data_IF_686825280125
#
_entry.id   IF_686825280125
#
_cell.length_a   1.000
_cell.length_b   1.000
_cell.length_c   1.000
_cell.angle_alpha   90.00
_cell.angle_beta   90.00
_cell.angle_gamma   90.00
#
_symmetry.space_group_name_H-M   'P 1'
#
loop_
_entity.id
_entity.type
_entity.pdbx_description
1 polymer ?
#
# COMPACT_ATOMS: atom_id res chain seq x y z
N UNK A 1 -24.23 -3.79 1.36
CA UNK A 1 -24.03 -5.12 0.95
C UNK A 1 -22.49 -4.86 0.66
N UNK A 2 -21.54 -5.60 1.04
CA UNK A 2 -20.07 -5.38 0.10
C UNK A 2 -19.73 -5.79 -1.42
N UNK A 3 -20.05 -4.58 -2.31
CA UNK A 3 -19.50 -4.63 -3.57
C UNK A 3 -18.98 -5.81 -3.91
N UNK A 4 -17.59 -6.14 -3.33
CA UNK A 4 -16.62 -7.11 -3.75
C UNK A 4 -17.22 -8.86 -3.25
N UNK A 5 -18.33 -9.02 -2.95
CA UNK A 5 -18.92 -9.79 -2.25
C UNK A 5 -18.92 -11.82 -3.81
N UNK A 6 -19.66 -10.90 -4.46
CA UNK A 6 -19.71 -11.59 -6.10
C UNK A 6 -17.89 -12.61 -6.22
N UNK A 7 -16.84 -11.91 -5.94
CA UNK A 7 -15.21 -12.19 -6.36
C UNK A 7 -15.34 -13.58 -5.09
N UNK A 8 -15.73 -13.53 -4.47
CA UNK A 8 -15.26 -14.27 -3.38
C UNK A 8 -16.15 -15.78 -3.58
N UNK A 9 -17.33 -15.30 -4.39
CA UNK A 9 -18.72 -16.30 -4.61
C UNK A 9 -18.01 -17.20 -5.82
N UNK A 10 -17.46 -16.21 -6.76
CA UNK A 10 -16.93 -17.05 -8.05
C UNK A 10 -15.69 -17.83 -7.70
N UNK A 11 -14.63 -17.05 -6.80
CA UNK A 11 -13.53 -18.09 -6.02
C UNK A 11 -13.99 -19.40 -5.53
N UNK A 12 -15.14 -19.49 -4.77
CA UNK A 12 -15.74 -20.80 -4.25
C UNK A 12 -16.21 -21.86 -5.24
N UNK A 13 -16.32 -21.48 -6.41
CA UNK A 13 -16.73 -22.37 -7.40
C UNK A 13 -15.19 -22.43 -8.30
N UNK A 14 -14.21 -22.24 -7.77
CA UNK A 14 -12.51 -22.59 -8.20
C UNK A 14 -12.89 -21.70 -9.69
N UNK A 15 -12.84 -20.54 -9.81
CA UNK A 15 -12.81 -19.86 -10.87
C UNK A 15 -11.89 -19.04 -10.43
N UNK A 16 -10.02 -19.74 -11.26
CA UNK A 16 -9.45 -18.84 -11.98
C UNK A 16 -9.17 -17.70 -12.44
N UNK A 17 -10.02 -17.68 -13.39
CA UNK A 17 -10.21 -16.44 -13.94
C UNK A 17 -10.39 -15.11 -13.36
N UNK A 18 -11.42 -15.14 -12.11
CA UNK A 18 -11.72 -14.35 -10.78
C UNK A 18 -10.47 -14.29 -10.29
N UNK A 19 -9.58 -15.23 -10.18
CA UNK A 19 -8.71 -14.95 -8.80
C UNK A 19 -7.31 -13.86 -10.35
N UNK A 20 -6.90 -14.38 -11.34
CA UNK A 20 -6.23 -13.56 -12.21
C UNK A 20 -6.72 -11.91 -12.46
N UNK A 21 -8.25 -12.10 -12.20
CA UNK A 21 -8.23 -10.47 -12.77
C UNK A 21 -8.65 -10.06 -10.85
N UNK A 22 -8.57 -10.89 -9.95
CA UNK A 22 -8.66 -9.83 -8.68
C UNK A 22 -6.75 -9.38 -8.81
N UNK A 23 -5.77 -10.21 -8.92
CA UNK A 23 -4.20 -10.55 -8.81
C UNK A 23 -4.03 -8.72 -9.79
N UNK A 24 -4.53 -8.98 -10.97
CA UNK A 24 -4.31 -7.79 -11.87
C UNK A 24 -4.84 -6.32 -11.44
N UNK A 25 -5.64 -6.26 -10.94
CA UNK A 25 -6.56 -5.51 -10.47
C UNK A 25 -5.94 -4.74 -9.57
N UNK A 26 -5.31 -5.34 -8.28
CA UNK A 26 -4.46 -4.61 -6.74
C UNK A 26 -3.14 -5.09 -6.97
N UNK A 27 -2.33 -5.49 -8.09
CA UNK A 27 -1.09 -5.86 -8.39
C UNK A 27 -0.46 -4.14 -7.94
N UNK A 28 -0.41 -3.34 -8.43
CA UNK A 28 0.02 -1.97 -8.84
C UNK A 28 -0.25 -1.58 -7.47
N UNK A 29 -1.25 -1.12 -7.23
CA UNK A 29 -1.48 -0.56 -5.43
C UNK A 29 -0.63 -1.35 -4.51
N UNK A 30 -0.95 -2.57 -4.28
CA UNK A 30 -0.20 -3.43 -3.02
C UNK A 30 0.86 -3.21 -3.40
N UNK A 31 2.17 -3.20 -4.54
CA UNK A 31 3.35 -2.95 -4.69
C UNK A 31 3.46 -1.55 -4.31
N UNK A 32 3.01 -0.15 -4.58
CA UNK A 32 3.47 0.77 -3.89
C UNK A 32 2.93 0.74 -2.82
N UNK A 33 1.63 0.59 -1.95
CA UNK A 33 1.53 0.38 -0.73
C UNK A 33 3.02 -0.12 0.38
N UNK A 34 3.62 -1.13 -0.21
CA UNK A 34 3.98 -2.06 0.09
C UNK A 34 5.74 -1.56 0.04
N UNK A 35 6.08 -0.44 -0.70
CA UNK A 35 7.36 0.10 -0.25
C UNK A 35 7.53 1.21 0.96
N UNK A 36 6.40 1.57 1.64
CA UNK A 36 6.86 1.83 2.77
C UNK A 36 7.29 1.21 3.90
N UNK A 37 7.21 -0.08 3.19
CA UNK A 37 8.30 -1.51 4.24
C UNK A 37 9.28 -1.62 3.58
N UNK A 38 10.67 -1.81 4.28
CA UNK A 38 12.15 -1.46 4.02
C UNK A 38 12.40 -3.13 3.54
N UNK A 39 11.85 -3.63 2.50
CA UNK A 39 11.77 -4.73 1.57
C UNK A 39 12.32 -4.66 0.18
N UNK A 40 13.02 -5.67 -0.42
CA UNK A 40 13.17 -5.03 -1.67
C UNK A 40 11.96 -4.71 -2.16
N UNK A 41 12.09 -4.38 -3.99
CA UNK A 41 10.96 -4.62 -4.86
C UNK A 41 10.39 -6.22 -5.39
N UNK A 42 11.73 -7.10 -4.83
CA UNK A 42 11.39 -8.99 -5.59
C UNK A 42 10.61 -9.50 -4.34
N UNK A 43 11.29 -9.00 -3.09
CA UNK A 43 10.55 -9.24 -1.47
C UNK A 43 9.02 -8.80 -1.90
N UNK A 44 8.84 -7.75 -1.67
CA UNK A 44 7.18 -7.40 -1.96
C UNK A 44 6.65 -7.94 -3.37
N UNK A 45 6.97 -8.09 -4.30
CA UNK A 45 6.55 -9.02 -5.43
C UNK A 45 6.15 -10.71 -4.79
N UNK A 46 6.92 -11.07 -3.82
CA UNK A 46 7.15 -12.72 -3.43
C UNK A 46 5.40 -12.23 -2.59
N UNK A 47 5.74 -11.19 -1.56
CA UNK A 47 4.64 -10.96 -0.59
C UNK A 47 3.39 -10.65 -1.21
N UNK A 48 3.40 -10.10 -2.35
CA UNK A 48 2.12 -10.35 -3.26
C UNK A 48 1.10 -11.29 -3.84
N UNK A 49 2.67 -12.12 -4.39
CA UNK A 49 2.21 -13.64 -4.97
C UNK A 49 1.90 -13.95 -3.84
N UNK A 50 2.35 -14.53 -2.52
CA UNK A 50 2.02 -15.27 -1.50
C UNK A 50 0.45 -14.67 -0.83
N UNK A 51 0.26 -13.47 -1.00
CA UNK A 51 -1.30 -12.69 -0.23
C UNK A 51 -2.30 -13.23 -1.56
N UNK A 52 -2.15 -13.87 -2.61
CA UNK A 52 -2.63 -13.76 -3.22
C UNK A 52 -2.97 -15.32 -3.17
N UNK A 53 -1.78 -16.21 -3.09
CA UNK A 53 -2.47 -17.42 -2.66
C UNK A 53 -3.29 -17.61 -1.66
N UNK A 54 -2.63 -17.13 -0.50
CA UNK A 54 -3.77 -16.89 0.87
C UNK A 54 -4.98 -16.42 1.24
N UNK A 55 -4.95 -15.54 -0.08
CA UNK A 55 -6.92 -15.34 -0.53
C UNK A 55 -7.26 -16.66 -0.82
N UNK A 56 -6.85 -17.02 -1.59
CA UNK A 56 -7.67 -18.27 -3.01
C UNK A 56 -7.59 -19.30 -1.53
N UNK A 57 -6.62 -19.90 -1.09
CA UNK A 57 -6.81 -21.00 0.39
C UNK A 57 -7.55 -20.25 1.48
N UNK A 58 -7.52 -19.47 1.62
CA UNK A 58 -8.75 -18.39 2.44
C UNK A 58 -10.46 -18.95 2.65
N UNK A 59 -10.31 -18.68 0.61
CA UNK A 59 -11.51 -19.38 0.23
C UNK A 59 -12.06 -20.60 0.22
N UNK A 60 -11.23 -20.90 -0.40
CA UNK A 60 -11.36 -22.63 -0.71
C UNK A 60 -11.55 -23.52 0.53
N UNK A 61 -11.11 -22.67 1.83
CA UNK A 61 -10.83 -23.89 3.34
C UNK A 61 -11.93 -23.18 3.71
N UNK A 62 -13.01 -22.11 3.20
CA UNK A 62 -14.21 -21.87 3.90
C UNK A 62 -14.21 -20.76 5.26
N UNK A 63 -12.44 -19.98 5.42
CA UNK A 63 -12.21 -19.25 5.87
C UNK A 63 -12.48 -18.15 6.26
N UNK A 64 -12.58 -17.50 4.54
CA UNK A 64 -13.47 -16.45 4.08
C UNK A 64 -14.83 -16.52 3.16
N UNK A 65 -15.88 -16.73 4.33
CA UNK A 65 -16.78 -16.99 3.23
C UNK A 65 -17.56 -15.66 3.01
N UNK A 66 -17.81 -15.08 3.95
CA UNK A 66 -18.08 -13.34 3.90
C UNK A 66 -17.47 -12.23 3.75
N UNK A 67 -17.38 -11.45 3.19
CA UNK A 67 -16.26 -10.12 3.31
C UNK A 67 -16.57 -9.17 4.55
N UNK A 68 -16.26 -9.00 5.50
CA UNK A 68 -16.93 -7.36 6.30
C UNK A 68 -16.15 -6.25 6.09
N UNK A 69 -15.44 -6.17 5.18
CA UNK A 69 -14.61 -5.03 4.75
C UNK A 69 -14.48 -4.81 3.00
N UNK A 70 -13.85 -4.04 1.97
CA UNK A 70 -13.59 -4.67 0.49
C UNK A 70 -12.68 -5.65 0.48
N UNK A 71 -12.53 -6.00 -0.98
CA UNK A 71 -11.65 -7.44 -1.22
C UNK A 71 -10.53 -6.65 -0.68
N UNK A 72 -9.96 -5.60 -0.82
CA UNK A 72 -8.78 -4.66 -1.39
C UNK A 72 -8.53 -4.89 0.37
N UNK A 73 -9.14 -4.53 0.89
CA UNK A 73 -9.14 -4.16 2.53
C UNK A 73 -8.65 -5.39 3.05
N UNK A 74 -9.18 -6.60 2.82
CA UNK A 74 -8.62 -7.83 3.33
C UNK A 74 -7.37 -8.02 2.84
N UNK A 75 -6.95 -8.03 1.41
CA UNK A 75 -6.27 -8.60 0.57
C UNK A 75 -4.92 -7.52 1.26
N UNK A 76 -5.15 -6.64 1.53
CA UNK A 76 -3.78 -5.42 2.16
C UNK A 76 -3.49 -6.01 3.46
N UNK A 77 -4.48 -6.17 4.11
CA UNK A 77 -3.95 -6.60 5.60
C UNK A 77 -3.21 -8.69 5.62
N UNK A 78 -3.74 -9.28 4.88
CA UNK A 78 -2.80 -10.05 4.58
C UNK A 78 -1.17 -10.04 4.37
N UNK A 79 -1.15 -9.32 3.59
CA UNK A 79 0.47 -8.90 2.79
C UNK A 79 0.72 -7.96 3.89
N UNK A 80 0.49 -7.11 4.14
CA UNK A 80 0.70 -6.34 5.56
C UNK A 80 1.65 -7.24 6.54
N UNK A 81 0.69 -8.23 6.87
CA UNK A 81 1.05 -8.93 7.67
C UNK A 81 1.99 -10.05 7.25
N UNK A 82 2.12 -10.44 6.72
CA UNK A 82 3.85 -11.17 5.39
C UNK A 82 4.62 -10.30 5.23
N UNK A 83 4.90 -8.93 4.95
CA UNK A 83 5.66 -8.25 5.27
C UNK A 83 6.27 -7.75 6.47
N UNK A 84 5.60 -7.80 7.70
CA UNK A 84 5.88 -7.80 9.16
C UNK A 84 6.63 -8.99 9.73
N UNK A 85 6.06 -10.28 8.91
CA UNK A 85 6.40 -11.68 9.03
C UNK A 85 7.84 -11.36 9.12
N UNK A 86 8.28 -11.24 7.74
CA UNK A 86 9.76 -11.17 7.30
C UNK A 86 10.52 -10.41 7.60
N UNK A 87 9.64 -9.12 7.79
CA UNK A 87 11.01 -8.02 8.41
C UNK A 87 11.01 -8.40 9.91
N UNK A 88 10.21 -9.23 10.70
CA UNK A 88 10.91 -9.47 11.64
C UNK A 88 11.73 -11.46 11.84
N UNK A 89 11.67 -11.75 10.93
CA UNK A 89 12.34 -12.71 9.92
C UNK A 89 13.67 -12.54 9.85
N UNK A 90 14.01 -11.43 8.81
CA UNK A 90 15.18 -10.77 8.68
C UNK A 90 15.62 -10.28 9.72
N UNK A 91 14.91 -9.42 10.65
CA UNK A 91 15.54 -8.94 11.86
C UNK A 91 16.12 -10.08 12.71
N UNK A 92 15.64 -11.21 13.22
CA UNK A 92 16.03 -12.03 13.70
C UNK A 92 17.32 -12.69 13.52
N UNK A 93 17.17 -12.75 11.99
CA UNK A 93 18.86 -13.35 11.52
C UNK A 93 19.68 -12.57 11.85
N UNK A 94 19.34 -10.71 11.49
CA UNK A 94 20.23 -9.96 12.32
C UNK A 94 20.44 -9.85 14.00
N UNK A 95 19.17 -10.33 14.23
CA UNK A 95 19.28 -10.40 16.07
C UNK A 95 19.68 -11.48 16.83
N UNK A 96 20.71 -12.21 16.14
CA UNK A 96 21.79 -13.16 17.52
C UNK A 96 22.20 -12.17 17.80
N UNK A 97 21.78 -11.11 18.65
CA UNK A 97 22.03 -10.33 19.80
C UNK A 97 20.96 -8.78 19.85
N UNK A 98 19.86 -9.20 21.06
CA UNK A 98 19.08 -8.46 21.69
C UNK A 98 17.84 -8.55 20.92
N UNK A 99 16.70 -8.95 21.52
CA UNK A 99 15.44 -8.35 20.87
C UNK A 99 14.38 -7.36 21.33
N UNK A 100 13.85 -6.70 20.13
CA UNK A 100 12.60 -5.83 20.17
C UNK A 100 11.26 -6.67 19.54
N UNK A 101 10.45 -6.84 20.68
CA UNK A 101 9.00 -7.66 20.48
C UNK A 101 7.95 -6.42 19.64
N UNK A 102 7.63 -6.54 18.90
CA UNK A 102 6.39 -5.49 18.07
C UNK A 102 5.50 -6.64 18.03
N UNK A 103 4.55 -6.82 19.08
CA UNK A 103 3.37 -7.95 18.40
C UNK A 103 2.35 -6.68 19.28
N UNK A 104 1.65 -6.10 18.77
CA UNK A 104 0.02 -5.85 19.23
C UNK A 104 -0.75 -4.82 18.18
N UNK A 105 -0.24 -4.64 16.96
CA UNK A 105 -1.45 -3.34 16.11
C UNK A 105 -1.75 -4.19 15.08
N UNK A 106 -2.80 -5.42 15.84
CA UNK A 106 -4.20 -5.62 14.56
C UNK A 106 -5.23 -5.49 14.97
N UNK A 107 -5.70 -3.78 15.36
CA UNK A 107 -6.67 -2.91 14.77
C UNK A 107 -6.84 -2.23 13.97
N UNK A 108 -7.64 -1.58 13.34
CA UNK A 108 -8.64 -1.69 12.75
C UNK A 108 -8.72 -1.24 11.47
N UNK A 109 -9.79 -1.59 10.42
CA UNK A 109 -10.15 -1.24 9.15
C UNK A 109 -11.27 -0.05 9.68
N UNK A 110 -11.40 1.20 9.35
CA UNK A 110 -12.27 2.04 8.81
C UNK A 110 -12.41 2.56 7.76
N UNK A 111 -13.59 2.00 6.60
CA UNK A 111 -13.90 2.23 5.17
C UNK A 111 -14.48 3.67 5.26
N UNK A 112 -14.99 4.32 6.08
CA UNK A 112 -16.10 5.06 5.75
C UNK A 112 -15.21 6.37 6.41
N UNK A 113 -14.40 6.61 7.33
CA UNK A 113 -13.07 7.71 7.41
C UNK A 113 -12.07 7.82 5.91
N UNK A 114 -12.11 6.58 5.46
CA UNK A 114 -11.21 6.79 4.62
C UNK A 114 -11.63 7.79 3.45
N UNK A 115 -13.03 7.78 3.14
CA UNK A 115 -13.97 8.31 1.67
C UNK A 115 -13.95 9.89 1.62
N UNK A 116 -14.03 10.27 3.08
CA UNK A 116 -14.09 11.58 3.61
C UNK A 116 -12.90 12.53 3.27
N UNK A 117 -11.93 11.26 4.37
CA UNK A 117 -10.01 11.82 3.97
C UNK A 117 -9.58 11.95 2.50
N UNK A 118 -10.37 11.01 2.01
CA UNK A 118 -9.92 10.79 0.45
C UNK A 118 -10.54 11.98 -0.31
N UNK A 119 -11.74 12.42 -0.58
CA UNK A 119 -12.29 13.95 -0.95
C UNK A 119 -11.41 14.44 -0.38
N UNK A 120 -11.25 15.27 1.16
CA UNK A 120 -10.32 16.28 1.18
C UNK A 120 -8.96 16.33 0.50
N UNK A 121 -8.40 15.07 0.71
CA UNK A 121 -7.13 15.15 0.44
C UNK A 121 -6.98 15.40 -1.71
N UNK A 122 -8.20 14.90 -2.43
CA UNK A 122 -8.17 15.70 -3.58
C UNK A 122 -8.55 17.13 -4.19
N UNK A 123 -9.20 17.34 -3.01
CA UNK A 123 -9.01 18.63 -3.59
C UNK A 123 -7.99 19.71 -2.90
N UNK A 124 -7.26 19.13 -1.82
CA UNK A 124 -6.50 19.78 -1.39
C UNK A 124 -4.92 19.45 -2.46
N UNK A 125 -4.84 18.28 -2.72
CA UNK A 125 -4.03 17.68 -3.98
C UNK A 125 -4.11 18.73 -5.21
N UNK A 126 -5.11 19.22 -5.72
CA UNK A 126 -5.37 19.98 -7.23
C UNK A 126 -5.22 21.62 -6.54
N UNK A 127 -5.42 21.96 -5.32
CA UNK A 127 -4.64 23.59 -4.94
C UNK A 127 -2.67 23.28 -5.08
N UNK A 128 -2.52 22.04 -4.84
CA UNK A 128 -1.34 21.92 -4.89
C UNK A 128 -0.27 22.40 -6.60
N UNK A 129 0.69 23.06 -6.49
CA UNK A 129 1.01 23.63 -7.76
C UNK A 129 1.89 22.53 -8.46
N UNK A 130 2.06 22.22 -9.97
CA UNK A 130 2.05 21.37 -10.85
C UNK A 130 3.65 20.52 -10.34
N UNK A 131 4.10 21.41 -10.15
CA UNK A 131 5.94 20.82 -9.98
C UNK A 131 5.97 20.37 -8.35
N UNK A 132 4.80 20.66 -7.63
CA UNK A 132 5.11 19.74 -6.45
C UNK A 132 3.62 18.62 -6.47
N UNK A 133 3.15 17.99 -7.31
CA UNK A 133 2.09 17.24 -7.77
C UNK A 133 2.97 16.18 -8.61
N UNK A 134 3.87 17.09 -8.90
CA UNK A 134 4.82 16.01 -10.07
C UNK A 134 5.73 15.29 -9.05
N UNK A 135 6.63 15.93 -8.41
CA UNK A 135 7.57 15.47 -7.25
C UNK A 135 6.72 14.34 -5.97
N UNK A 136 5.60 14.12 -5.87
CA UNK A 136 4.80 13.77 -4.72
C UNK A 136 4.24 12.64 -5.69
N UNK A 137 3.94 12.69 -6.47
CA UNK A 137 3.59 11.53 -7.65
C UNK A 137 4.12 10.41 -8.19
N UNK A 138 6.04 11.25 -8.44
CA UNK A 138 6.93 10.15 -8.91
C UNK A 138 7.34 9.39 -7.78
N UNK A 139 7.17 9.80 -6.38
CA UNK A 139 7.89 9.49 -5.29
C UNK A 139 6.98 8.48 -4.19
N UNK A 140 5.51 9.16 -4.34
CA UNK A 140 4.51 8.29 -3.47
C UNK A 140 3.87 7.30 -4.34
N UNK A 141 3.73 7.65 -5.71
CA UNK A 141 2.87 6.75 -6.48
C UNK A 141 3.67 6.09 -7.77
N UNK A 142 4.64 6.30 -8.24
CA UNK A 142 5.43 5.80 -8.70
C UNK A 142 6.35 5.42 -8.04
N UNK A 143 6.63 5.47 -6.71
CA UNK A 143 7.77 4.74 -5.94
C UNK A 143 9.02 4.72 -6.05
N UNK A 144 9.36 6.48 -7.04
CA UNK A 144 10.69 6.17 -7.92
C UNK A 144 12.03 6.77 -6.66
N UNK A 145 12.88 6.11 -6.64
CA UNK A 145 14.30 6.55 -6.03
C UNK A 145 14.24 8.12 -6.17
N UNK A 146 14.80 8.53 -5.37
CA UNK A 146 15.16 10.25 -5.31
C UNK A 146 16.54 10.30 -6.55
N UNK A 147 17.28 9.25 -7.01
CA UNK A 147 17.79 9.61 -8.63
C UNK A 147 17.35 9.66 -9.68
N UNK A 148 16.51 8.39 -9.42
CA UNK A 148 14.82 8.15 -10.58
C UNK A 148 14.52 9.73 -11.08
N UNK A 149 14.38 10.76 -9.57
CA UNK A 149 13.14 11.85 -9.97
C UNK A 149 14.63 13.19 -9.72
N UNK A 150 15.45 12.94 -9.56
CA UNK A 150 15.90 13.80 -9.51
C UNK A 150 16.55 14.38 -11.19
N UNK A 151 16.94 12.93 -11.67
CA UNK A 151 17.30 13.03 -13.01
C UNK A 151 15.92 13.24 -14.27
N UNK A 152 14.50 12.95 -14.09
CA UNK A 152 13.39 12.49 -14.61
C UNK A 152 12.77 14.22 -14.43
N UNK A 153 12.86 14.94 -13.46
CA UNK A 153 12.27 16.29 -13.25
C UNK A 153 13.79 17.40 -12.99
N UNK A 154 14.97 17.09 -13.93
CA UNK A 154 15.80 17.77 -13.81
C UNK A 154 16.21 18.74 -12.79
N UNK A 155 16.31 18.03 -11.89
CA UNK A 155 16.87 19.33 -10.39
C UNK A 155 18.44 18.79 -10.07
N UNK A 156 19.42 20.25 -9.48
CA UNK A 156 20.32 20.07 -9.41
C UNK A 156 21.18 19.23 -9.11
N UNK A 157 20.30 18.35 -7.60
CA UNK A 157 20.75 17.66 -7.05
C UNK A 157 20.10 17.06 -5.75
N UNK A 158 20.35 15.88 -5.24
CA UNK A 158 19.61 15.04 -4.47
C UNK A 158 18.52 15.58 -3.28
N UNK A 159 19.53 16.71 -2.41
CA UNK A 159 19.39 17.72 -1.62
C UNK A 159 18.09 18.58 -2.05
N UNK A 160 18.53 19.28 -3.10
CA UNK A 160 17.60 19.84 -3.54
C UNK A 160 16.04 19.19 -3.67
N UNK A 161 16.12 18.22 -4.30
CA UNK A 161 14.85 17.16 -4.55
C UNK A 161 13.99 17.11 -2.96
N UNK A 162 15.19 17.04 -2.22
CA UNK A 162 14.74 16.11 -1.07
C UNK A 162 14.02 17.57 0.12
N UNK A 163 14.65 18.47 0.16
CA UNK A 163 13.84 19.90 0.19
C UNK A 163 13.03 20.46 -0.48
N UNK A 164 12.43 19.90 -1.61
CA UNK A 164 11.61 20.40 -2.39
C UNK A 164 10.22 19.02 -2.37
N UNK A 165 10.45 18.07 -1.98
CA UNK A 165 9.49 17.17 -1.82
C UNK A 165 9.08 17.31 -0.27
N UNK A 166 10.24 17.99 1.20
CA UNK A 166 9.57 17.84 2.38
C UNK A 166 8.60 19.43 1.85
N UNK A 167 8.83 20.68 1.78
CA UNK A 167 8.30 21.74 1.29
C UNK A 167 7.10 21.51 1.01
N UNK A 168 6.81 20.42 -0.82
CA UNK A 168 5.31 20.35 -1.01
C UNK A 168 4.43 18.93 0.21
N UNK A 169 5.30 18.18 0.72
CA UNK A 169 4.48 17.40 1.88
C UNK A 169 3.82 18.18 2.48
N UNK A 170 4.75 19.21 3.44
CA UNK A 170 4.01 20.12 3.96
C UNK A 170 2.69 21.02 3.83
N UNK A 171 2.96 21.57 2.52
CA UNK A 171 1.76 22.08 2.05
C UNK A 171 1.08 21.15 1.56
N UNK A 172 0.47 20.53 1.43
CA UNK A 172 -0.64 18.96 1.12
C UNK A 172 -0.82 19.40 2.52
N UNK A 173 -0.13 18.86 3.58
CA UNK A 173 -0.57 18.67 5.09
C UNK A 173 -1.13 19.78 5.79
N UNK A 174 -0.98 21.51 5.35
CA UNK A 174 -1.34 22.21 5.48
C UNK A 174 -2.61 22.75 4.69
N UNK A 175 -3.22 22.21 3.67
CA UNK A 175 -4.11 22.45 2.85
C UNK A 175 -5.11 21.41 3.33
N UNK A 176 -4.53 20.09 3.62
CA UNK A 176 -5.82 19.39 3.95
C UNK A 176 -6.09 19.53 5.51
N UNK A 177 -5.04 20.28 6.78
CA UNK A 177 -6.12 20.48 7.38
C UNK A 177 -6.83 21.79 7.56
N UNK A 178 -7.06 22.72 6.64
CA UNK A 178 -7.35 23.66 6.18
C UNK A 178 -8.86 23.03 5.57
N UNK A 179 -9.32 22.26 4.83
CA UNK A 179 -9.63 21.64 3.98
C UNK A 179 -11.17 20.90 4.46
N UNK A 180 -10.84 19.85 5.68
CA UNK A 180 -11.08 19.07 6.64
C UNK A 180 -11.30 19.36 7.62
#
# INVERSE_FOLDING_TARGET
MVKDQFLIDKLKQNDLKTLDHIYLTYKEEFLLYARRFALSPDDIADIYQETIITLYENVQNKKLVRLTSSLKTYLFAIGKFKAYKQLNHTKKIYHDGNAIHISEEMKVFETDIEQQQQAVLRTSWRKLGKKCQHVLTLYYYRGMTLDEITKALAYSSKDVLKSQKSRCLKQLKDLVRKDG
#
